data_IF_666542487556
#
_entry.id   IF_666542487556
#
_cell.length_a   1.000
_cell.length_b   1.000
_cell.length_c   1.000
_cell.angle_alpha   90.00
_cell.angle_beta   90.00
_cell.angle_gamma   90.00
#
_symmetry.space_group_name_H-M   'P 1'
#
loop_
_entity.id
_entity.type
_entity.pdbx_description
1 polymer ?
#
# COMPACT_ATOMS: atom_id res chain seq x y z
N UNK A 1 -4.36 -24.24 1.44
CA UNK A 1 -4.21 -23.78 0.18
C UNK A 1 -2.91 -23.06 0.27
N UNK A 2 -2.33 -24.17 -0.06
CA UNK A 2 -0.42 -24.06 -0.34
C UNK A 2 -0.42 -22.52 -1.16
N UNK A 3 0.80 -21.87 -0.51
CA UNK A 3 1.29 -20.77 -1.09
C UNK A 3 1.79 -21.37 -2.40
N UNK A 4 1.20 -20.68 -3.42
CA UNK A 4 1.90 -20.48 -4.78
C UNK A 4 3.40 -20.33 -4.52
N UNK A 5 4.70 -21.28 -5.25
CA UNK A 5 5.70 -20.85 -4.71
C UNK A 5 6.49 -19.94 -5.45
N UNK A 6 5.73 -19.60 -6.60
CA UNK A 6 5.81 -18.19 -7.33
C UNK A 6 5.81 -17.06 -6.27
N UNK A 7 4.50 -17.07 -6.29
CA UNK A 7 4.36 -15.71 -5.43
C UNK A 7 5.31 -15.68 -4.28
N UNK A 8 5.71 -16.83 -3.21
CA UNK A 8 6.35 -16.72 -2.22
C UNK A 8 7.91 -16.48 -2.93
N UNK A 9 8.14 -16.47 -3.82
CA UNK A 9 9.59 -16.12 -3.82
C UNK A 9 9.86 -14.13 -4.72
N UNK A 10 8.28 -14.03 -5.51
CA UNK A 10 7.95 -12.44 -5.60
C UNK A 10 8.18 -11.82 -4.55
N UNK A 11 7.40 -12.11 -3.14
CA UNK A 11 7.29 -11.44 -2.08
C UNK A 11 8.48 -11.45 -1.63
N UNK A 12 9.52 -12.29 -0.92
CA UNK A 12 10.94 -12.57 -0.88
C UNK A 12 11.74 -11.13 -1.65
N UNK A 13 11.59 -11.09 -3.07
CA UNK A 13 12.31 -10.19 -4.04
C UNK A 13 11.24 -8.94 -3.38
N UNK A 14 10.68 -8.80 -3.25
CA UNK A 14 9.87 -6.91 -3.04
C UNK A 14 10.63 -6.81 -1.32
N UNK A 15 10.24 -7.92 -0.56
CA UNK A 15 11.11 -7.56 1.12
C UNK A 15 12.29 -6.79 0.88
N UNK A 16 13.16 -7.66 -0.45
CA UNK A 16 14.71 -6.95 -0.31
C UNK A 16 14.98 -6.34 -1.00
N UNK A 17 14.18 -6.13 -2.24
CA UNK A 17 14.56 -4.79 -3.30
C UNK A 17 14.12 -3.71 -2.25
N UNK A 18 13.01 -3.91 -1.06
CA UNK A 18 12.43 -2.37 -0.24
C UNK A 18 14.15 -1.41 0.97
N UNK A 19 14.61 -3.08 1.02
CA UNK A 19 16.19 -2.91 1.74
C UNK A 19 17.09 -1.53 1.15
N UNK A 20 16.97 -2.02 -0.25
CA UNK A 20 17.65 -0.92 -1.46
C UNK A 20 17.84 0.40 -1.10
N UNK A 21 18.96 1.42 -0.68
CA UNK A 21 18.60 2.54 -0.54
C UNK A 21 17.99 3.09 -1.56
N UNK A 22 18.39 2.89 -2.88
CA UNK A 22 17.83 3.82 -3.73
C UNK A 22 16.40 3.63 -4.77
N UNK A 23 16.03 2.41 -4.21
CA UNK A 23 14.73 1.52 -4.41
C UNK A 23 13.77 2.82 -3.20
N UNK A 24 14.00 2.86 -1.64
CA UNK A 24 14.12 3.30 -1.18
C UNK A 24 13.72 4.90 -1.37
N UNK A 25 14.73 5.58 -2.23
CA UNK A 25 14.77 7.27 -2.23
C UNK A 25 13.48 7.42 -3.50
N UNK A 26 13.54 6.46 -4.68
CA UNK A 26 13.16 6.99 -5.52
C UNK A 26 11.28 6.81 -5.77
N UNK A 27 10.90 6.01 -4.61
CA UNK A 27 9.38 6.18 -3.91
C UNK A 27 9.06 6.85 -3.13
N UNK A 28 10.28 7.69 -2.47
CA UNK A 28 10.17 8.27 -1.27
C UNK A 28 9.78 10.07 -2.15
N UNK A 29 10.85 10.19 -3.45
CA UNK A 29 10.72 10.76 -4.39
C UNK A 29 9.27 11.16 -4.99
N UNK A 30 8.69 10.69 -5.75
CA UNK A 30 7.25 9.83 -6.19
C UNK A 30 6.26 10.29 -4.86
N UNK A 31 6.43 10.06 -3.93
CA UNK A 31 5.67 10.57 -2.88
C UNK A 31 5.58 11.94 -2.77
N UNK A 32 6.76 12.31 -2.46
CA UNK A 32 7.05 14.16 -2.33
C UNK A 32 6.56 14.69 -3.79
N UNK A 33 7.03 14.37 -4.70
CA UNK A 33 6.23 15.12 -5.88
C UNK A 33 4.39 15.13 -5.41
N UNK A 34 3.57 13.93 -5.27
CA UNK A 34 2.54 13.51 -4.96
C UNK A 34 2.13 14.87 -3.97
N UNK A 35 2.82 14.88 -2.88
CA UNK A 35 2.57 15.89 -1.71
C UNK A 35 2.64 17.36 -2.32
N UNK A 36 3.39 17.49 -2.81
CA UNK A 36 3.50 19.05 -3.71
C UNK A 36 2.94 19.31 -4.43
N UNK A 37 2.32 18.46 -5.39
CA UNK A 37 1.22 18.69 -6.37
C UNK A 37 -0.26 19.28 -5.35
N UNK A 38 -0.53 17.71 -4.60
CA UNK A 38 -1.20 18.29 -3.34
C UNK A 38 -1.46 19.98 -2.71
N UNK A 39 -0.39 19.69 -2.24
CA UNK A 39 -0.23 20.82 -1.62
C UNK A 39 -0.63 22.19 -2.30
N UNK A 40 -0.50 22.23 -4.19
CA UNK A 40 -0.65 22.96 -4.39
C UNK A 40 -1.73 23.52 -4.80
N UNK A 41 -2.65 22.13 -4.63
CA UNK A 41 -3.60 22.56 -5.03
C UNK A 41 -4.96 22.77 -4.12
N UNK A 42 -4.62 22.26 -2.44
CA UNK A 42 -4.82 22.41 -1.84
C UNK A 42 -6.64 21.89 -1.56
N UNK A 43 -6.61 20.57 -1.86
CA UNK A 43 -8.70 19.60 -2.29
C UNK A 43 -8.89 19.67 -0.71
N UNK A 44 -9.65 19.65 -0.83
CA UNK A 44 -10.90 19.49 0.29
C UNK A 44 -10.85 18.07 0.34
N UNK A 45 -10.54 17.32 1.89
CA UNK A 45 -10.34 16.08 2.31
C UNK A 45 -12.09 16.10 3.66
N UNK A 46 -13.02 15.93 2.90
CA UNK A 46 -14.00 14.78 4.35
C UNK A 46 -13.94 13.94 4.48
N UNK A 47 -12.99 12.68 3.84
CA UNK A 47 -12.91 11.62 4.76
C UNK A 47 -11.89 11.71 5.76
N UNK A 48 -11.51 12.41 5.74
CA UNK A 48 -10.12 12.15 7.34
C UNK A 48 -9.72 10.60 7.47
N UNK A 49 -9.70 10.01 6.92
CA UNK A 49 -9.15 8.69 7.17
C UNK A 49 -10.34 7.40 7.14
N UNK A 50 -11.50 7.97 6.48
CA UNK A 50 -12.80 7.11 6.05
C UNK A 50 -12.30 6.49 4.49
N UNK A 51 -11.82 7.05 4.29
CA UNK A 51 -11.36 6.46 2.47
C UNK A 51 -10.80 5.22 2.79
N UNK A 52 -10.38 4.49 4.13
CA UNK A 52 -9.99 2.89 4.04
C UNK A 52 -11.68 2.36 5.01
N UNK A 53 -12.91 2.52 4.85
CA UNK A 53 -13.75 1.84 4.36
C UNK A 53 -14.16 1.93 2.95
N UNK A 54 -13.54 0.75 2.26
CA UNK A 54 -13.82 0.81 0.56
C UNK A 54 -15.02 0.18 0.71
N UNK A 55 -15.97 -0.83 1.04
CA UNK A 55 -16.66 -0.91 0.46
C UNK A 55 -18.19 0.10 1.17
N UNK A 56 -17.79 0.62 2.26
CA UNK A 56 -18.87 1.74 2.67
C UNK A 56 -19.15 2.41 1.55
N UNK A 57 -17.83 2.91 1.17
CA UNK A 57 -17.38 4.58 0.20
C UNK A 57 -17.76 3.63 -1.07
N UNK A 58 -17.94 2.53 -2.07
CA UNK A 58 -17.86 2.44 -3.00
C UNK A 58 -16.51 2.02 -4.12
N UNK A 59 -15.41 2.19 -3.17
CA UNK A 59 -13.76 2.37 -3.84
C UNK A 59 -13.21 1.03 -2.90
N UNK A 60 -11.95 0.59 -4.38
CA UNK A 60 -11.22 -0.07 -4.07
C UNK A 60 -9.80 0.72 -3.99
N UNK A 61 -8.91 -0.20 -3.44
CA UNK A 61 -7.43 0.26 -3.26
C UNK A 61 -6.57 -0.64 -4.22
N UNK A 62 -5.67 -0.50 -5.15
CA UNK A 62 -4.66 -1.52 -5.41
C UNK A 62 -3.22 -0.85 -5.51
N UNK A 63 -2.65 -1.71 -5.60
CA UNK A 63 -1.28 -1.42 -5.37
C UNK A 63 -0.13 -2.47 -6.27
N UNK A 64 1.24 -2.15 -6.14
CA UNK A 64 2.18 -3.07 -6.96
C UNK A 64 2.58 -4.02 -5.13
N UNK A 65 3.15 -5.00 -5.30
CA UNK A 65 3.72 -5.92 -4.61
C UNK A 65 5.09 -5.07 -3.89
N UNK A 66 5.77 -4.61 -4.39
CA UNK A 66 6.87 -3.52 -3.49
C UNK A 66 6.21 -2.16 -3.03
N UNK A 67 4.97 -1.75 -3.14
CA UNK A 67 4.41 -0.87 -2.08
C UNK A 67 3.53 -1.49 -0.84
N UNK A 68 3.03 -2.75 -1.35
CA UNK A 68 2.14 -3.46 -0.08
C UNK A 68 3.54 -3.96 1.01
N UNK A 69 4.63 -4.75 0.44
CA UNK A 69 5.86 -4.71 1.37
C UNK A 69 6.30 -3.79 2.25
N UNK A 70 6.69 -2.22 1.06
CA UNK A 70 7.16 -1.54 1.59
C UNK A 70 5.82 -0.79 3.01
N UNK A 71 5.03 -0.67 2.71
CA UNK A 71 3.80 -0.62 4.09
C UNK A 71 3.83 -1.29 5.54
N UNK A 72 3.91 -3.01 4.93
CA UNK A 72 4.11 -3.55 5.87
C UNK A 72 5.38 -3.50 7.14
N UNK A 73 6.37 -3.39 6.26
CA UNK A 73 7.59 -3.33 7.04
C UNK A 73 7.64 -1.62 7.77
N UNK A 74 7.10 -0.70 7.31
CA UNK A 74 7.38 0.42 7.95
C UNK A 74 6.05 0.42 9.29
N UNK A 75 5.02 -0.15 8.96
CA UNK A 75 3.90 -0.54 10.29
C UNK A 75 4.37 -1.11 11.11
N UNK A 76 5.26 -2.47 10.20
CA UNK A 76 5.93 -3.16 11.81
C UNK A 76 7.02 -2.34 12.62
N UNK A 77 7.97 -1.82 12.00
CA UNK A 77 8.80 -0.66 12.56
C UNK A 77 8.45 0.40 13.61
N UNK A 78 6.92 1.04 12.91
CA UNK A 78 6.69 1.78 13.95
C UNK A 78 5.47 0.97 15.11
N UNK A 79 5.65 -0.45 15.20
CA UNK A 79 5.15 -1.24 16.40
C UNK A 79 3.49 -1.72 15.70
N UNK A 80 3.28 -1.18 14.36
CA UNK A 80 1.76 -1.25 13.85
C UNK A 80 1.71 -2.47 13.04
N UNK A 81 2.39 -3.27 13.27
CA UNK A 81 2.17 -4.62 12.47
C UNK A 81 1.07 -5.17 12.40
N UNK A 82 0.65 -6.18 11.29
CA UNK A 82 -0.66 -6.62 11.54
C UNK A 82 -0.51 -8.39 11.33
N UNK A 83 -1.42 -8.85 12.02
CA UNK A 83 -1.52 -10.31 11.97
C UNK A 83 -2.40 -10.67 10.31
N UNK A 84 -2.54 -12.18 9.25
CA UNK A 84 -3.18 -12.26 9.03
C UNK A 84 -4.52 -12.92 9.15
N UNK A 85 -5.16 -12.89 11.06
CA UNK A 85 -6.54 -12.46 11.27
C UNK A 85 -7.04 -10.92 11.19
N UNK A 86 -6.18 -10.17 11.77
CA UNK A 86 -6.41 -8.89 11.31
C UNK A 86 -6.71 -8.65 9.62
N UNK A 87 -6.08 -9.04 9.09
CA UNK A 87 -6.29 -9.03 7.11
C UNK A 87 -7.20 -9.96 7.38
N UNK A 88 -7.89 -10.61 7.41
CA UNK A 88 -9.11 -11.54 6.95
C UNK A 88 -10.01 -10.81 7.45
N UNK A 89 -9.91 -10.55 9.13
CA UNK A 89 -11.23 -9.41 9.81
C UNK A 89 -11.41 -8.37 9.12
N UNK A 90 -10.51 -7.37 8.65
CA UNK A 90 -10.31 -6.29 7.51
C UNK A 90 -11.33 -6.73 6.56
N UNK A 91 -11.01 -7.56 5.30
CA UNK A 91 -11.56 -7.61 4.78
C UNK A 91 -13.03 -7.86 4.52
N UNK A 92 -13.39 -8.66 5.31
CA UNK A 92 -14.70 -9.26 6.24
C UNK A 92 -15.28 -7.69 6.18
N UNK A 93 -15.21 -6.86 6.58
CA UNK A 93 -15.57 -5.88 7.34
C UNK A 93 -16.02 -4.83 6.14
N UNK A 94 -15.31 -5.28 4.58
CA UNK A 94 -14.96 -4.09 3.60
C UNK A 94 -14.09 -2.65 4.01
N UNK A 95 -12.93 -3.39 4.75
CA UNK A 95 -12.08 -2.20 5.35
C UNK A 95 -10.67 -2.15 5.44
N UNK A 96 -9.23 -1.03 5.06
CA UNK A 96 -8.09 -1.64 5.69
C UNK A 96 -8.12 -1.97 6.96
N UNK A 97 -6.96 -2.91 7.44
CA UNK A 97 -6.43 -3.28 8.34
C UNK A 97 -5.99 -2.38 9.47
N UNK A 98 -5.44 -1.17 9.05
CA UNK A 98 -4.70 0.01 9.94
C UNK A 98 -6.01 0.91 9.55
N UNK A 99 -7.15 0.68 10.29
CA UNK A 99 -8.25 1.59 9.94
C UNK A 99 -8.37 1.48 11.96
N UNK A 100 -8.14 2.45 12.01
CA UNK A 100 -8.87 2.54 13.91
C UNK A 100 -10.27 3.65 14.03
N UNK A 101 -11.42 3.57 13.92
CA UNK A 101 -12.04 4.36 14.20
C UNK A 101 -12.76 5.19 12.93
N UNK A 102 -11.94 6.44 13.12
CA UNK A 102 -12.03 7.26 11.29
C UNK A 102 -10.81 7.70 10.88
N UNK A 103 -9.61 6.84 11.62
CA UNK A 103 -8.56 7.53 11.65
C UNK A 103 -7.94 6.20 10.85
N UNK A 104 -6.64 5.98 9.51
CA UNK A 104 -5.68 5.56 8.99
C UNK A 104 -4.43 5.50 10.16
N UNK A 105 -4.06 4.89 10.49
CA UNK A 105 -3.07 4.34 11.48
C UNK A 105 -1.83 4.18 10.31
N UNK A 106 -1.53 3.80 9.17
CA UNK A 106 -0.54 3.34 8.00
C UNK A 106 -0.07 4.26 7.46
N UNK A 107 0.23 5.71 8.28
CA UNK A 107 0.28 6.91 7.61
C UNK A 107 1.51 6.75 6.50
N UNK A 108 2.82 6.52 7.36
CA UNK A 108 3.58 6.62 6.65
C UNK A 108 4.16 5.63 5.55
N UNK A 109 3.54 4.32 5.93
CA UNK A 109 3.23 3.19 4.86
C UNK A 109 2.42 3.36 3.74
N UNK A 110 1.59 3.81 3.61
CA UNK A 110 0.71 4.21 2.71
C UNK A 110 1.31 4.09 1.01
N UNK A 111 0.85 3.72 0.50
CA UNK A 111 0.79 3.48 -0.94
C UNK A 111 0.33 4.83 -2.15
N UNK A 112 0.86 4.93 -3.23
CA UNK A 112 0.70 6.11 -3.90
C UNK A 112 -1.27 6.25 -4.14
N UNK A 113 -1.57 5.27 -4.36
CA UNK A 113 -3.43 4.96 -4.01
C UNK A 113 -4.06 5.85 -2.95
N UNK A 114 -2.89 5.81 -2.69
CA UNK A 114 -3.99 6.33 -0.29
C UNK A 114 -3.43 7.73 -0.75
N UNK A 115 -2.18 8.35 -1.26
CA UNK A 115 -1.75 10.15 -1.29
C UNK A 115 -2.42 10.64 -2.41
N UNK A 116 -2.62 9.80 -3.48
CA UNK A 116 -3.52 10.65 -3.89
C UNK A 116 -5.38 10.97 -4.14
N UNK A 117 -5.42 10.12 -2.76
CA UNK A 117 -7.18 10.03 -3.05
C UNK A 117 -7.99 10.80 -2.04
N UNK A 118 -8.45 12.27 -2.72
CA UNK A 118 -9.31 13.08 -2.00
C UNK A 118 -10.76 13.65 -2.37
N UNK A 119 -11.55 13.97 -1.65
CA UNK A 119 -12.94 14.52 -1.93
C UNK A 119 -13.58 15.26 -3.22
N UNK A 120 -12.35 16.09 -3.20
CA UNK A 120 -12.94 17.16 -3.66
C UNK A 120 -12.94 16.88 -5.49
N UNK A 121 -14.01 17.51 -5.95
CA UNK A 121 -14.25 17.46 -7.35
C UNK A 121 -13.78 18.17 -7.49
N UNK A 122 -13.10 19.72 -7.64
CA UNK A 122 -12.03 20.17 -8.61
C UNK A 122 -10.73 19.46 -8.38
N UNK A 123 -10.46 18.33 -7.96
CA UNK A 123 -9.02 17.53 -7.65
C UNK A 123 -9.53 16.25 -9.04
N UNK A 124 -10.91 16.46 -10.04
CA UNK A 124 -10.65 15.46 -10.70
C UNK A 124 -10.01 14.86 -11.40
N UNK A 125 -9.60 16.07 -11.97
CA UNK A 125 -9.01 15.92 -13.69
C UNK A 125 -7.51 15.81 -12.87
N UNK A 126 -6.72 16.28 -12.10
CA UNK A 126 -5.46 16.17 -11.72
C UNK A 126 -4.65 15.31 -10.85
N UNK A 127 -5.76 14.31 -10.09
CA UNK A 127 -5.71 12.91 -9.33
C UNK A 127 -5.64 11.86 -10.30
N UNK A 128 -5.91 11.58 -10.86
CA UNK A 128 -6.07 10.47 -12.01
C UNK A 128 -4.41 10.59 -13.02
N UNK A 129 -4.80 12.22 -13.35
CA UNK A 129 -2.80 11.78 -14.01
C UNK A 129 -1.94 12.03 -12.49
N UNK A 130 -1.59 12.28 -11.80
CA UNK A 130 -1.22 12.14 -10.69
C UNK A 130 -0.96 10.79 -10.73
N UNK A 131 -1.89 9.81 -9.71
CA UNK A 131 -2.05 8.67 -9.64
C UNK A 131 -1.53 7.87 -10.64
N UNK A 132 -1.87 7.78 -12.39
CA UNK A 132 -1.33 7.83 -13.62
C UNK A 132 0.25 7.62 -13.67
N UNK A 133 0.92 8.93 -13.23
CA UNK A 133 2.05 9.37 -13.32
C UNK A 133 2.93 8.20 -12.22
N UNK A 134 2.58 8.45 -11.26
CA UNK A 134 3.15 7.73 -10.14
C UNK A 134 3.16 6.31 -10.19
N UNK A 135 2.31 5.46 -10.53
CA UNK A 135 2.09 4.12 -11.13
C UNK A 135 2.94 4.16 -12.15
N UNK A 136 3.03 4.69 -13.59
CA UNK A 136 3.91 4.56 -13.87
C UNK A 136 5.32 4.83 -13.83
N UNK A 137 5.73 5.37 -12.83
CA UNK A 137 7.30 5.64 -12.39
C UNK A 137 7.61 3.90 -11.72
N UNK A 138 6.44 3.74 -10.50
CA UNK A 138 6.15 2.30 -9.68
C UNK A 138 6.59 1.41 -10.53
N UNK A 139 5.90 1.45 -11.69
CA UNK A 139 6.02 0.24 -13.01
C UNK A 139 7.82 -0.08 -13.36
N UNK A 140 8.14 1.24 -13.74
CA UNK A 140 9.41 1.61 -14.37
C UNK A 140 10.32 1.46 -13.42
N UNK A 141 10.43 1.61 -12.00
CA UNK A 141 10.95 0.87 -11.50
C UNK A 141 11.46 -0.46 -10.92
N UNK A 142 9.95 -1.21 -11.04
CA UNK A 142 10.36 -2.56 -11.00
C UNK A 142 10.93 -3.33 -12.45
N UNK A 143 10.95 -2.67 -13.48
CA UNK A 143 11.33 -2.99 -15.02
C UNK A 143 12.79 -2.57 -14.86
N UNK A 144 13.27 -1.43 -14.45
CA UNK A 144 14.55 -1.24 -14.67
C UNK A 144 15.34 -1.87 -13.31
N UNK A 145 15.00 -2.18 -12.49
CA UNK A 145 15.87 -3.01 -11.19
C UNK A 145 15.40 -4.48 -11.13
N UNK A 146 14.59 -4.95 -12.13
CA UNK A 146 14.34 -6.59 -12.35
C UNK A 146 13.75 -7.03 -11.44
N UNK A 147 12.60 -6.43 -10.58
CA UNK A 147 11.69 -6.64 -9.43
C UNK A 147 10.77 -7.01 -9.63
N UNK A 148 10.27 -8.68 -9.46
CA UNK A 148 8.83 -9.04 -9.72
C UNK A 148 7.67 -7.93 -9.80
N UNK A 149 6.91 -7.63 -11.07
CA UNK A 149 5.89 -7.12 -10.86
C UNK A 149 4.37 -7.62 -10.81
N UNK A 150 3.83 -7.20 -9.74
CA UNK A 150 2.29 -7.71 -9.60
C UNK A 150 1.35 -6.60 -9.15
N UNK A 151 0.56 -6.26 -9.19
CA UNK A 151 -0.09 -5.47 -9.22
C UNK A 151 -1.70 -5.76 -8.65
N UNK A 152 -2.48 -5.67 -7.89
CA UNK A 152 -3.49 -6.29 -7.61
C UNK A 152 -4.45 -5.39 -6.41
N UNK A 153 -5.53 -6.01 -5.94
CA UNK A 153 -6.39 -5.26 -4.85
C UNK A 153 -5.55 -5.44 -3.53
N UNK A 154 -5.21 -4.48 -3.11
CA UNK A 154 -4.66 -3.96 -1.54
C UNK A 154 -4.60 -5.14 -0.70
N UNK A 155 -6.53 -5.20 -0.11
CA UNK A 155 -6.29 -6.20 0.73
C UNK A 155 -6.29 -7.85 0.16
N UNK A 156 -6.24 -8.13 -0.66
CA UNK A 156 -5.81 -9.80 -1.23
C UNK A 156 -4.69 -9.80 -1.34
N UNK A 157 -3.70 -8.46 -2.21
CA UNK A 157 -2.16 -8.08 -1.88
C UNK A 157 -1.57 -8.37 -0.38
N UNK A 158 -2.66 -8.21 0.86
CA UNK A 158 -1.79 -8.09 1.70
C UNK A 158 -1.94 -9.62 2.29
N UNK A 159 -3.21 -9.77 2.05
CA UNK A 159 -2.98 -11.44 2.60
C UNK A 159 -2.03 -12.59 2.02
N UNK A 160 -1.64 -12.14 0.52
CA UNK A 160 -0.62 -13.12 0.37
C UNK A 160 0.66 -12.68 1.01
N UNK A 161 1.07 -11.08 1.19
CA UNK A 161 2.02 -11.13 1.58
C UNK A 161 2.35 -11.23 3.24
N UNK A 162 1.29 -11.47 3.76
CA UNK A 162 1.19 -11.39 5.05
C UNK A 162 0.90 -12.78 5.31
N UNK A 163 0.20 -13.80 4.69
CA UNK A 163 0.19 -15.05 4.87
C UNK A 163 1.54 -15.56 4.76
N UNK A 164 2.24 -15.37 3.93
CA UNK A 164 3.50 -15.78 3.22
C UNK A 164 4.78 -14.83 4.00
N UNK A 165 4.87 -14.43 5.28
CA UNK A 165 5.88 -13.81 6.21
C UNK A 165 6.64 -15.07 6.65
N UNK A 166 7.87 -14.95 6.34
CA UNK A 166 8.52 -15.94 7.27
C UNK A 166 9.18 -15.82 8.31
N UNK A 167 8.81 -14.66 9.19
CA UNK A 167 8.52 -14.23 10.44
C UNK A 167 7.80 -15.19 11.49
N UNK A 168 6.99 -15.74 10.84
CA UNK A 168 6.27 -16.74 11.60
C UNK A 168 7.15 -17.88 12.53
N UNK A 169 7.30 -17.31 13.26
CA UNK A 169 8.01 -18.22 14.33
C UNK A 169 6.78 -18.76 15.09
N UNK A 170 6.34 -20.10 14.60
CA UNK A 170 5.04 -20.71 15.39
C UNK A 170 5.25 -20.66 16.98
N UNK A 171 4.89 -19.66 17.55
CA UNK A 171 4.84 -19.68 19.41
C UNK A 171 3.61 -20.58 19.46
N UNK A 172 3.78 -22.00 19.23
CA UNK A 172 3.12 -23.10 19.91
C UNK A 172 3.67 -24.17 20.37
N UNK A 173 3.73 -24.14 21.69
CA UNK A 173 4.12 -24.92 23.17
C UNK A 173 5.09 -24.30 24.10
#
# INVERSE_FOLDING_TARGET
>A
MDADPERVSEIKSWFAAIQRPEIRKEIADIHREIADAIRSLKPLCLASGNCCRFEAHGHRLYASGLEVARCVEICRAEGRGITSEQVEAAVERGNCPWQEGRLCTAREGRPTGCRVYFCDPRASEVVPELAETAHRRIRTLHDEHEIPYAYGEWREMLRQVIGSDPGRRDETG
#
